data_IF_373708366902
#
_entry.id   IF_373708366902
#
_cell.length_a   1.000
_cell.length_b   1.000
_cell.length_c   1.000
_cell.angle_alpha   90.00
_cell.angle_beta   90.00
_cell.angle_gamma   90.00
#
_symmetry.space_group_name_H-M   'P 1'
#
loop_
_entity.id
_entity.type
_entity.pdbx_description
1 polymer ?
#
# COMPACT_ATOMS: atom_id res chain seq x y z
N UNK A 1 -11.88 7.38 -18.19
CA UNK A 1 -12.46 7.81 -17.19
C UNK A 1 -11.30 7.76 -16.27
N UNK A 2 -11.55 8.87 -15.41
CA UNK A 2 -10.50 9.84 -14.13
C UNK A 2 -10.99 8.70 -13.08
N UNK A 3 -10.62 7.85 -12.65
CA UNK A 3 -10.72 7.07 -12.06
C UNK A 3 -10.66 7.62 -10.60
N UNK A 4 -10.61 8.98 -10.41
CA UNK A 4 -9.89 9.81 -9.07
C UNK A 4 -9.91 10.07 -7.63
N UNK A 5 -10.16 8.49 -6.92
CA UNK A 5 -10.50 8.36 -5.60
C UNK A 5 -11.00 7.03 -5.41
N UNK A 6 -10.84 5.94 -6.22
CA UNK A 6 -10.88 4.14 -6.47
C UNK A 6 -9.80 3.74 -6.36
N UNK A 7 -9.51 3.01 -5.38
CA UNK A 7 -7.85 1.74 -5.71
C UNK A 7 -8.73 0.62 -6.46
N UNK A 8 -8.17 0.86 -7.95
CA UNK A 8 -8.33 -0.36 -8.80
C UNK A 8 -7.83 -1.42 -8.42
N UNK A 9 -8.32 -2.51 -9.20
CA UNK A 9 -7.62 -3.88 -9.22
C UNK A 9 -6.37 -4.02 -9.72
N UNK A 10 -6.28 -2.96 -10.97
CA UNK A 10 -4.47 -3.16 -11.61
C UNK A 10 -3.58 -2.10 -10.38
N UNK A 11 -3.79 -1.53 -9.80
CA UNK A 11 -3.05 -0.82 -8.69
C UNK A 11 -2.49 -1.75 -7.63
N UNK A 12 -3.82 -2.87 -6.98
CA UNK A 12 -3.86 -4.34 -6.06
C UNK A 12 -2.71 -4.94 -6.91
N UNK A 13 -3.30 -5.17 -8.04
CA UNK A 13 -2.37 -6.08 -8.32
C UNK A 13 -0.92 -6.00 -8.30
N UNK A 14 -0.27 -4.50 -9.27
CA UNK A 14 0.93 -4.07 -8.93
C UNK A 14 1.59 -3.74 -7.44
N UNK A 15 0.74 -3.32 -6.90
CA UNK A 15 1.39 -3.65 -5.25
C UNK A 15 1.38 -5.02 -4.52
N UNK A 16 0.53 -6.03 -4.76
CA UNK A 16 1.02 -7.01 -4.37
C UNK A 16 2.05 -7.68 -5.23
N UNK A 17 1.84 -8.25 -6.39
CA UNK A 17 3.35 -8.05 -7.07
C UNK A 17 4.39 -7.71 -6.50
N UNK A 18 4.93 -6.19 -6.33
CA UNK A 18 5.93 -5.56 -5.36
C UNK A 18 6.30 -6.39 -4.48
N UNK A 19 5.19 -6.31 -3.53
CA UNK A 19 5.26 -6.92 -2.28
C UNK A 19 5.80 -8.55 -2.46
N UNK A 20 5.39 -9.17 -3.06
CA UNK A 20 5.45 -10.95 -3.70
C UNK A 20 6.66 -11.23 -3.93
N UNK A 21 7.42 -9.81 -4.83
CA UNK A 21 8.56 -10.03 -5.28
C UNK A 21 9.80 -9.83 -4.68
N UNK A 22 9.97 -8.46 -3.22
CA UNK A 22 10.08 -8.52 -1.84
C UNK A 22 10.66 -9.14 -1.15
N UNK A 23 9.23 -10.45 -1.39
CA UNK A 23 9.40 -11.23 -0.25
C UNK A 23 10.06 -12.79 -0.78
N UNK A 24 11.34 -12.56 -1.92
CA UNK A 24 11.33 -13.83 -2.38
C UNK A 24 10.22 -14.78 -3.18
N UNK A 25 9.39 -14.27 -3.70
CA UNK A 25 7.65 -14.95 -4.29
C UNK A 25 8.25 -16.13 -3.56
N UNK A 26 7.25 -16.15 -2.17
CA UNK A 26 6.67 -17.34 -1.40
C UNK A 26 5.50 -17.84 -2.22
N UNK A 27 5.58 -19.06 -2.48
CA UNK A 27 3.83 -19.84 -2.92
C UNK A 27 2.98 -20.16 -1.60
N UNK A 28 1.94 -19.73 -1.95
CA UNK A 28 1.06 -20.11 -1.11
C UNK A 28 0.64 -18.86 0.04
N UNK A 29 1.31 -17.47 0.04
CA UNK A 29 0.80 -16.55 0.49
C UNK A 29 0.39 -15.34 -0.71
N UNK A 30 -0.37 -15.46 -1.88
CA UNK A 30 -0.75 -14.80 -2.76
C UNK A 30 -1.96 -14.20 -2.32
N UNK A 31 -2.80 -14.45 -1.80
CA UNK A 31 -3.96 -13.62 -0.80
C UNK A 31 -3.48 -12.82 0.33
N UNK A 32 -2.68 -12.98 0.86
CA UNK A 32 -2.08 -12.32 1.97
C UNK A 32 -1.59 -11.08 1.51
N UNK A 33 -0.59 -11.21 -0.09
CA UNK A 33 -0.17 -10.12 -0.16
C UNK A 33 -1.40 -9.02 -1.15
N UNK A 34 -1.95 -10.08 -1.59
CA UNK A 34 -3.25 -8.78 -2.34
C UNK A 34 -4.18 -7.95 -1.06
N UNK A 35 -4.39 -8.61 -0.28
CA UNK A 35 -5.40 -7.92 1.45
C UNK A 35 -3.78 -7.03 1.69
N UNK A 36 -2.97 -7.24 1.80
CA UNK A 36 -1.46 -6.62 2.25
C UNK A 36 -2.29 -4.50 1.30
N UNK A 37 -1.59 -5.48 0.35
CA UNK A 37 -1.49 -4.74 -0.98
C UNK A 37 -2.37 -3.02 -1.23
N UNK A 38 -3.69 -3.88 -0.76
CA UNK A 38 -4.92 -3.11 -0.71
C UNK A 38 -5.42 -2.52 0.56
N UNK A 39 -4.75 -2.70 1.29
CA UNK A 39 -4.26 -2.36 3.01
C UNK A 39 -3.52 -1.28 3.12
N UNK A 40 -2.33 -0.87 2.44
CA UNK A 40 -1.55 -0.43 2.23
C UNK A 40 -2.04 1.12 0.65
N UNK A 41 -2.80 0.51 0.02
CA UNK A 41 -3.16 1.67 -0.76
C UNK A 41 -4.70 2.34 -0.32
N UNK A 42 -4.99 1.87 0.32
CA UNK A 42 -6.15 2.33 1.29
C UNK A 42 -5.69 3.64 2.36
N UNK A 43 -4.62 3.13 3.04
CA UNK A 43 -4.01 3.86 3.87
C UNK A 43 -3.66 5.14 3.19
N UNK A 44 -2.65 4.87 1.75
CA UNK A 44 -2.01 6.05 1.40
C UNK A 44 -2.83 6.95 0.97
N UNK A 45 -4.10 6.24 0.26
CA UNK A 45 -5.51 7.33 -0.03
C UNK A 45 -5.76 8.15 1.09
N UNK A 46 -5.79 7.32 2.20
CA UNK A 46 -6.79 8.29 3.35
C UNK A 46 -5.73 9.17 4.27
N UNK A 47 -4.45 8.67 4.00
CA UNK A 47 -3.38 9.82 4.35
C UNK A 47 -3.03 10.56 3.33
N UNK A 48 -3.76 10.90 1.84
CA UNK A 48 -3.09 12.05 1.14
C UNK A 48 -4.66 12.63 1.27
N UNK A 49 -6.03 12.31 1.47
CA UNK A 49 -7.23 12.59 1.71
C UNK A 49 -7.10 13.55 3.29
N UNK A 50 -6.31 13.11 4.07
CA UNK A 50 -6.71 13.62 5.47
C UNK A 50 -5.58 14.62 5.59
N UNK A 51 -4.62 15.54 4.57
CA UNK A 51 -3.46 16.06 4.40
C UNK A 51 -2.78 15.98 5.51
N UNK A 52 -2.19 14.51 6.10
CA UNK A 52 -1.97 14.10 7.01
C UNK A 52 -0.20 14.64 6.50
N UNK A 53 0.69 15.36 6.65
CA UNK A 53 2.22 14.68 5.92
C UNK A 53 2.32 13.53 7.11
N UNK A 54 2.97 12.13 6.48
CA UNK A 54 3.69 11.62 6.91
C UNK A 54 4.80 11.94 7.88
N UNK A 55 4.31 12.23 8.74
CA UNK A 55 5.26 12.76 9.79
C UNK A 55 6.35 11.62 10.32
N UNK A 56 7.50 11.89 9.67
CA UNK A 56 8.59 11.06 9.94
C UNK A 56 9.10 10.88 11.45
N UNK A 57 8.40 10.20 11.97
CA UNK A 57 9.20 9.39 13.50
C UNK A 57 10.18 9.62 14.02
N UNK A 58 10.53 11.14 14.15
CA UNK A 58 11.68 11.86 14.52
C UNK A 58 11.83 11.77 16.03
N UNK A 59 11.57 11.00 16.90
CA UNK A 59 12.28 10.67 18.01
C UNK A 59 13.31 11.87 18.25
N UNK A 60 12.83 13.00 18.62
CA UNK A 60 13.69 13.64 19.61
C UNK A 60 14.14 12.78 21.23
N UNK A 61 15.54 12.66 20.92
CA UNK A 61 16.28 12.00 22.00
C UNK A 61 17.22 13.72 22.09
N UNK A 62 17.03 14.35 23.42
CA UNK A 62 17.92 15.42 24.05
C UNK A 62 18.23 14.69 25.27
#
# INVERSE_FOLDING_TARGET
>A
MDTGGEITLAQIRERAYDIWERNHRPEGFEIEFWLLAERELRAERDARCAGLPAEPDTVDAS
#
